data_IF_814992123986
#
_entry.id   IF_814992123986
#
_cell.length_a   1.000
_cell.length_b   1.000
_cell.length_c   1.000
_cell.angle_alpha   90.00
_cell.angle_beta   90.00
_cell.angle_gamma   90.00
#
_symmetry.space_group_name_H-M   'P 1'
#
loop_
_entity.id
_entity.type
_entity.pdbx_description
1 polymer ?
#
# COMPACT_ATOMS: atom_id res chain seq x y z
N UNK A 1 -30.63 10.37 4.95
CA UNK A 1 -30.22 9.29 4.29
C UNK A 1 -30.93 7.58 4.35
N UNK A 2 -30.65 7.14 3.45
CA UNK A 2 -30.97 5.40 3.71
C UNK A 2 -29.39 5.10 4.39
N UNK A 3 -29.93 4.37 5.40
CA UNK A 3 -27.90 3.39 5.39
C UNK A 3 -27.88 2.91 4.77
N UNK A 4 -26.29 2.78 4.38
CA UNK A 4 -25.77 1.76 3.32
C UNK A 4 -25.45 0.72 3.99
N UNK A 5 -25.40 -0.36 3.26
CA UNK A 5 -24.59 -1.82 3.90
C UNK A 5 -23.38 -1.44 4.05
N UNK A 6 -22.69 -2.19 4.89
CA UNK A 6 -21.09 -2.16 4.57
C UNK A 6 -20.94 -2.96 3.29
N UNK A 7 -21.53 -3.29 2.94
CA UNK A 7 -20.94 -4.27 1.16
C UNK A 7 -21.16 -2.82 0.22
N UNK A 8 -22.23 -2.26 0.36
CA UNK A 8 -22.47 -0.73 -0.43
C UNK A 8 -21.35 0.15 0.16
N UNK A 9 -20.94 0.46 1.22
CA UNK A 9 -19.76 1.63 1.52
C UNK A 9 -18.45 0.67 0.98
N UNK A 10 -18.00 -0.43 1.36
CA UNK A 10 -16.66 -1.06 0.70
C UNK A 10 -16.84 -0.57 -0.72
N UNK A 11 -17.79 -1.27 -1.41
CA UNK A 11 -18.21 -1.43 -2.97
C UNK A 11 -17.95 0.33 -3.33
N UNK A 12 -18.16 1.44 -2.56
CA UNK A 12 -18.31 2.56 -2.71
C UNK A 12 -16.59 3.24 -2.36
N UNK A 13 -16.04 2.54 -1.57
CA UNK A 13 -14.97 3.02 -1.43
C UNK A 13 -13.87 2.26 -2.08
N UNK A 14 -14.03 1.13 -2.48
CA UNK A 14 -13.21 0.68 -3.91
C UNK A 14 -13.29 1.15 -5.08
N UNK A 15 -14.76 1.74 -5.45
CA UNK A 15 -15.30 1.99 -6.90
C UNK A 15 -14.95 3.31 -6.84
N UNK A 16 -15.36 3.68 -7.97
CA UNK A 16 -15.50 5.57 -8.61
C UNK A 16 -16.60 5.87 -7.71
N UNK A 17 -16.83 7.18 -8.13
CA UNK A 17 -17.37 7.97 -7.58
C UNK A 17 -19.12 7.67 -7.65
N UNK A 18 -19.39 7.51 -6.35
CA UNK A 18 -21.77 7.16 -6.22
C UNK A 18 -21.90 8.58 -5.91
N UNK A 19 -22.76 9.02 -7.00
CA UNK A 19 -24.32 10.08 -6.86
C UNK A 19 -25.09 9.28 -5.91
N UNK A 20 -24.87 10.39 -4.79
CA UNK A 20 -25.72 10.35 -3.79
C UNK A 20 -26.69 11.16 -3.72
N UNK A 21 -27.79 11.20 -4.90
CA UNK A 21 -28.60 12.52 -5.43
C UNK A 21 -27.85 13.53 -6.04
N UNK A 22 -28.11 15.00 -5.56
CA UNK A 22 -27.17 15.85 -5.75
C UNK A 22 -26.22 16.00 -5.75
N UNK A 23 -25.31 15.30 -4.62
CA UNK A 23 -24.16 14.90 -4.17
C UNK A 23 -23.17 13.58 -4.78
N UNK A 24 -21.73 13.91 -4.53
CA UNK A 24 -21.32 12.63 -5.32
C UNK A 24 -19.96 12.33 -4.34
N UNK A 25 -20.48 11.37 -4.00
CA UNK A 25 -18.86 10.63 -3.18
C UNK A 25 -17.83 10.38 -3.62
N UNK A 26 -16.28 10.62 -2.98
CA UNK A 26 -15.32 10.60 -3.25
C UNK A 26 -14.21 9.78 -2.13
N UNK A 27 -13.70 8.67 -2.78
CA UNK A 27 -13.29 7.72 -1.79
C UNK A 27 -11.24 8.21 -1.61
N UNK A 28 -10.95 8.62 -0.63
CA UNK A 28 -9.79 8.44 -0.44
C UNK A 28 -8.67 7.76 -0.91
N UNK A 29 -8.86 6.44 -0.86
CA UNK A 29 -8.33 5.35 -1.70
C UNK A 29 -8.05 5.69 -3.13
N UNK A 30 -9.06 5.66 -3.68
CA UNK A 30 -9.05 6.08 -5.42
C UNK A 30 -8.32 7.22 -5.61
N UNK A 31 -8.72 8.44 -4.84
CA UNK A 31 -7.59 9.42 -5.39
C UNK A 31 -6.14 9.49 -4.97
N UNK A 32 -5.76 8.49 -3.85
CA UNK A 32 -4.55 8.07 -3.92
C UNK A 32 -4.15 7.03 -5.11
N UNK A 33 -4.73 6.16 -5.15
CA UNK A 33 -4.24 4.89 -6.17
C UNK A 33 -4.12 5.59 -7.50
N UNK A 34 -5.06 6.67 -8.12
CA UNK A 34 -4.91 7.82 -9.18
C UNK A 34 -3.44 8.44 -9.00
N UNK A 35 -3.48 9.44 -8.00
CA UNK A 35 -1.87 9.93 -7.88
C UNK A 35 -1.16 9.19 -7.70
N UNK A 36 -0.55 8.06 -6.99
CA UNK A 36 0.39 7.28 -7.74
C UNK A 36 0.30 6.63 -8.87
N UNK A 37 -0.70 5.98 -9.67
CA UNK A 37 -0.70 6.21 -11.17
C UNK A 37 0.11 6.97 -12.39
N UNK A 38 -0.21 7.79 -11.80
CA UNK A 38 0.20 9.52 -12.43
C UNK A 38 1.37 9.32 -12.05
N UNK A 39 2.08 9.05 -11.42
CA UNK A 39 3.51 9.58 -10.89
C UNK A 39 4.18 8.18 -11.08
N UNK A 40 3.76 7.58 -11.48
CA UNK A 40 4.54 6.30 -12.06
C UNK A 40 4.71 5.96 -13.11
N UNK A 41 3.55 6.34 -14.17
CA UNK A 41 3.70 6.38 -15.49
C UNK A 41 2.61 5.52 -15.97
N UNK A 42 1.48 4.97 -14.91
CA UNK A 42 0.76 4.49 -14.72
C UNK A 42 -0.84 4.87 -15.72
N UNK A 43 -1.74 4.26 -16.42
CA UNK A 43 -3.17 4.51 -16.58
C UNK A 43 -3.65 4.78 -15.18
N UNK A 44 -4.46 5.79 -15.32
CA UNK A 44 -5.08 6.81 -13.75
C UNK A 44 -6.20 5.44 -13.70
N UNK A 45 -6.78 5.17 -14.64
CA UNK A 45 -8.12 4.21 -14.56
C UNK A 45 -7.85 2.72 -14.39
N UNK A 46 -6.54 2.32 -15.29
CA UNK A 46 -6.59 0.63 -15.31
C UNK A 46 -5.32 0.04 -14.29
N UNK A 47 -4.42 1.21 -14.04
CA UNK A 47 -3.16 0.64 -13.50
C UNK A 47 -2.12 0.05 -14.15
N UNK A 48 -2.52 -0.05 -15.17
CA UNK A 48 -1.36 -0.76 -16.70
C UNK A 48 -0.37 0.50 -16.65
N UNK A 49 1.02 -0.47 -17.22
CA UNK A 49 1.71 0.50 -17.29
C UNK A 49 1.90 1.16 -18.63
N UNK A 50 1.77 2.56 -18.72
CA UNK A 50 1.42 3.51 -19.87
C UNK A 50 2.97 3.80 -20.59
N UNK A 51 3.82 3.97 -19.64
CA UNK A 51 4.88 4.79 -19.72
C UNK A 51 6.16 3.59 -19.18
N UNK A 52 6.86 3.09 -20.23
CA UNK A 52 8.25 2.13 -19.62
C UNK A 52 9.35 3.30 -19.43
N UNK A 53 9.71 3.82 -18.25
CA UNK A 53 10.99 4.84 -17.82
C UNK A 53 10.92 5.06 -16.43
N UNK A 54 12.39 4.41 -16.31
CA UNK A 54 12.89 4.15 -15.34
C UNK A 54 12.81 5.23 -13.93
N UNK A 55 12.93 6.42 -15.10
CA UNK A 55 12.64 8.18 -14.16
C UNK A 55 11.14 8.04 -13.16
N UNK A 56 10.32 7.74 -14.35
CA UNK A 56 8.98 8.05 -14.31
C UNK A 56 8.29 6.77 -13.04
N UNK A 57 8.46 5.28 -13.91
CA UNK A 57 7.80 4.09 -13.14
C UNK A 57 8.86 4.08 -11.58
N UNK A 58 9.91 4.47 -11.60
CA UNK A 58 11.18 4.46 -10.08
C UNK A 58 10.48 6.06 -9.56
N UNK A 59 9.41 6.65 -9.49
CA UNK A 59 9.02 7.86 -8.77
C UNK A 59 9.16 7.64 -7.18
N UNK A 60 10.07 8.16 -6.31
CA UNK A 60 9.82 7.66 -4.53
C UNK A 60 8.41 8.42 -4.67
N UNK A 61 7.98 9.40 -4.97
CA UNK A 61 6.92 9.83 -4.17
C UNK A 61 5.68 9.05 -4.41
N UNK A 62 5.47 8.77 -5.86
CA UNK A 62 4.66 7.32 -6.43
C UNK A 62 4.81 6.41 -5.56
N UNK A 63 5.90 6.05 -5.37
CA UNK A 63 6.02 4.90 -4.40
C UNK A 63 5.84 5.21 -2.84
N UNK A 64 5.87 6.30 -2.07
CA UNK A 64 5.39 6.42 -1.12
C UNK A 64 3.57 6.68 -0.85
N UNK A 65 3.15 6.89 -2.05
CA UNK A 65 1.71 7.02 -2.56
C UNK A 65 1.57 5.57 -2.30
N UNK A 66 1.91 4.66 -2.88
CA UNK A 66 1.62 3.22 -2.76
C UNK A 66 1.54 2.51 -1.41
N UNK A 67 2.83 2.78 -0.87
CA UNK A 67 2.95 2.47 0.48
C UNK A 67 2.06 2.77 1.83
N UNK A 68 1.73 4.17 1.36
CA UNK A 68 0.42 4.66 2.20
C UNK A 68 -0.77 4.04 2.06
N UNK A 69 -1.24 4.04 0.28
CA UNK A 69 -2.12 3.10 0.09
C UNK A 69 -2.32 1.62 1.20
N UNK A 70 -1.13 1.05 1.15
CA UNK A 70 -1.11 0.01 2.01
C UNK A 70 -1.43 0.08 3.38
N UNK A 71 -1.17 0.83 3.72
CA UNK A 71 -1.58 1.47 5.30
C UNK A 71 -2.74 1.47 5.33
N UNK A 72 -3.45 2.23 4.52
CA UNK A 72 -5.28 2.67 4.44
C UNK A 72 -6.17 1.34 4.40
N UNK A 73 -5.56 0.06 3.22
CA UNK A 73 -6.04 -1.04 3.29
C UNK A 73 -5.99 -1.96 4.59
N UNK A 74 -4.50 -1.88 5.25
CA UNK A 74 -4.60 -3.17 6.45
C UNK A 74 -5.28 -2.70 7.54
N UNK A 75 -5.48 -1.16 7.69
CA UNK A 75 -6.19 -0.48 8.75
C UNK A 75 -7.58 -0.79 8.65
N UNK A 76 -8.24 -0.53 7.49
CA UNK A 76 -9.52 -0.41 6.83
C UNK A 76 -9.94 -2.29 6.64
N UNK A 77 -9.25 -3.03 6.19
CA UNK A 77 -9.75 -4.56 5.47
C UNK A 77 -8.82 -5.74 6.16
N UNK A 78 -10.21 -6.77 6.26
CA UNK A 78 -9.68 -8.02 6.28
C UNK A 78 -10.51 -8.84 5.53
N UNK A 79 -9.91 -10.15 4.98
CA UNK A 79 -10.42 -11.14 4.39
C UNK A 79 -11.55 -11.77 5.51
N UNK A 80 -12.67 -11.73 5.04
CA UNK A 80 -13.48 -12.69 5.92
C UNK A 80 -13.20 -14.12 6.59
N UNK A 81 -12.77 -14.67 5.68
CA UNK A 81 -12.33 -16.10 6.32
C UNK A 81 -10.76 -16.12 7.11
N UNK A 82 -10.40 -14.94 6.83
CA UNK A 82 -8.51 -15.22 7.78
C UNK A 82 -8.74 -15.87 9.03
N UNK A 83 -8.10 -16.61 9.36
CA UNK A 83 -7.02 -17.11 10.40
C UNK A 83 -6.15 -16.24 11.18
N UNK A 84 -5.52 -15.49 10.23
CA UNK A 84 -4.08 -14.82 10.90
C UNK A 84 -5.12 -13.36 12.38
N UNK A 85 -3.91 -13.88 12.59
CA UNK A 85 -4.10 -13.22 14.33
C UNK A 85 -3.30 -12.20 14.57
N UNK A 86 -3.35 -10.68 14.75
CA UNK A 86 -2.16 -10.07 14.63
C UNK A 86 -2.16 -9.32 16.45
N UNK A 87 -0.90 -9.40 16.84
CA UNK A 87 -1.12 -8.92 18.02
C UNK A 87 -1.55 -7.30 18.46
N UNK A 88 -2.13 -7.06 19.55
CA UNK A 88 -2.72 -5.64 19.61
C UNK A 88 -1.17 -4.86 19.27
N UNK A 89 -1.20 -3.87 18.41
CA UNK A 89 -0.56 -2.60 17.67
C UNK A 89 0.01 -2.90 16.71
N UNK A 90 -0.32 -4.25 15.57
CA UNK A 90 0.47 -4.60 15.00
C UNK A 90 0.19 -3.31 13.61
N UNK A 91 1.31 -3.15 13.12
CA UNK A 91 0.89 -2.00 12.00
C UNK A 91 0.40 -2.47 11.24
N UNK A 92 -0.55 -1.05 10.12
CA UNK A 92 -1.47 -1.34 9.19
C UNK A 92 -0.82 -2.06 8.12
N UNK A 93 0.81 -1.56 7.58
CA UNK A 93 1.04 -1.95 6.11
C UNK A 93 1.47 -3.71 6.47
N UNK A 94 1.53 -3.80 7.75
CA UNK A 94 1.93 -5.42 7.79
C UNK A 94 0.97 -6.28 7.99
N UNK A 95 -0.35 -5.78 8.24
CA UNK A 95 -1.42 -6.27 7.98
C UNK A 95 -2.07 -6.90 6.54
N UNK A 96 -1.93 -5.37 5.38
CA UNK A 96 -2.23 -5.39 4.69
C UNK A 96 -1.45 -5.83 4.05
N UNK A 97 0.06 -6.25 3.74
CA UNK A 97 0.82 -7.32 3.17
C UNK A 97 0.20 -8.72 3.38
N UNK A 98 0.69 -8.92 4.80
CA UNK A 98 0.12 -10.37 5.54
C UNK A 98 -1.41 -11.21 4.82
N UNK A 99 -2.48 -10.07 4.87
CA UNK A 99 -3.51 -10.72 4.36
C UNK A 99 -3.72 -10.75 3.02
N UNK A 100 -3.02 -10.01 2.14
CA UNK A 100 -3.62 -9.64 0.60
C UNK A 100 -2.21 -9.80 -0.30
N UNK A 101 -1.01 -10.26 0.15
CA UNK A 101 -0.23 -10.99 -0.17
C UNK A 101 0.71 -11.98 -0.17
N UNK A 102 1.53 -12.24 -1.30
CA UNK A 102 2.09 -13.88 -1.50
C UNK A 102 3.25 -13.37 -0.32
N UNK A 103 3.78 -12.25 0.50
CA UNK A 103 5.38 -12.17 0.89
C UNK A 103 5.57 -12.56 2.12
N UNK A 104 6.65 -12.80 2.08
CA UNK A 104 7.79 -13.36 3.08
C UNK A 104 7.53 -12.52 4.52
N UNK A 105 7.90 -12.75 5.69
CA UNK A 105 8.08 -11.90 6.81
C UNK A 105 9.28 -10.93 6.75
N UNK A 106 10.01 -11.37 5.99
CA UNK A 106 11.36 -10.62 6.09
C UNK A 106 11.09 -9.77 4.33
N UNK A 107 10.28 -9.81 3.60
CA UNK A 107 9.91 -9.03 2.51
C UNK A 107 9.00 -7.93 3.07
N UNK A 108 8.04 -8.24 4.04
CA UNK A 108 7.43 -7.51 4.39
C UNK A 108 7.53 -6.40 5.53
N UNK A 109 8.74 -7.37 6.34
CA UNK A 109 9.84 -5.97 7.20
C UNK A 109 10.00 -5.13 6.49
N UNK A 110 11.19 -5.39 4.93
CA UNK A 110 11.81 -4.96 3.99
C UNK A 110 10.77 -3.49 3.63
N UNK A 111 9.39 -3.85 3.19
CA UNK A 111 8.19 -2.58 2.50
C UNK A 111 8.49 -2.06 3.83
N UNK A 112 7.91 -2.03 5.22
CA UNK A 112 7.71 -1.34 6.23
C UNK A 112 8.89 -0.81 6.48
N UNK A 113 10.03 -1.20 6.51
CA UNK A 113 11.06 0.08 6.86
C UNK A 113 11.49 0.40 5.65
N UNK A 114 11.20 0.31 4.80
CA UNK A 114 11.45 1.42 3.32
C UNK A 114 10.42 2.63 3.08
N UNK A 115 9.38 2.05 3.83
CA UNK A 115 8.09 3.36 4.09
C UNK A 115 8.96 3.47 5.12
N UNK A 116 9.06 3.37 6.38
CA UNK A 116 9.51 4.27 7.46
C UNK A 116 10.44 5.52 7.06
N UNK A 117 11.57 4.72 6.14
CA UNK A 117 12.56 5.17 5.24
C UNK A 117 12.45 6.70 4.47
N UNK A 118 11.24 6.46 3.57
CA UNK A 118 10.79 7.06 2.74
C UNK A 118 9.92 8.46 3.06
N UNK A 119 8.91 7.75 4.07
CA UNK A 119 7.51 8.85 4.95
C UNK A 119 8.10 9.74 5.64
N UNK A 120 9.24 9.45 6.15
CA UNK A 120 9.61 10.07 7.68
C UNK A 120 10.59 11.07 7.30
N UNK A 121 11.85 10.61 6.26
CA UNK A 121 13.00 11.14 6.21
C UNK A 121 13.46 11.19 4.78
N UNK A 122 12.62 10.80 4.36
CA UNK A 122 12.44 10.99 2.47
C UNK A 122 14.01 10.09 2.30
N UNK A 123 14.64 9.01 3.29
CA UNK A 123 15.24 8.41 3.22
C UNK A 123 15.88 7.10 2.37
N UNK A 124 17.32 6.67 2.16
CA UNK A 124 17.69 5.60 1.85
C UNK A 124 18.27 4.68 3.04
N UNK A 125 17.38 4.66 4.32
CA UNK A 125 17.90 3.44 5.22
C UNK A 125 16.61 4.04 6.14
N UNK A 126 16.49 2.56 6.68
CA UNK A 126 16.00 2.74 8.41
C UNK A 126 16.62 2.28 9.37
N UNK A 127 16.96 2.75 10.38
CA UNK A 127 17.55 2.04 11.75
C UNK A 127 16.89 1.78 12.51
N UNK A 128 16.80 0.49 12.75
CA UNK A 128 15.72 0.49 13.99
C UNK A 128 16.70 -0.41 15.01
N UNK A 129 16.45 0.41 16.09
CA UNK A 129 17.69 -0.37 17.55
C UNK A 129 16.84 -0.94 18.17
N UNK A 130 15.73 -1.41 18.20
CA UNK A 130 14.70 -2.36 18.89
C UNK A 130 14.25 -3.71 18.17
N UNK A 131 13.88 -3.38 16.70
CA UNK A 131 14.03 -4.80 15.87
C UNK A 131 14.89 -4.46 14.69
N UNK A 132 15.74 -5.28 15.20
CA UNK A 132 17.26 -5.27 13.72
C UNK A 132 16.92 -5.25 12.52
N UNK A 133 15.79 -6.40 12.04
CA UNK A 133 14.98 -7.11 11.25
C UNK A 133 14.22 -6.21 10.48
N UNK A 134 14.33 -4.80 10.88
CA UNK A 134 13.61 -3.46 10.19
C UNK A 134 15.05 -2.85 9.81
N UNK A 135 16.05 -3.06 9.95
CA UNK A 135 17.46 -1.95 9.93
C UNK A 135 18.13 -2.26 8.15
N UNK A 136 17.89 -1.08 7.57
CA UNK A 136 17.87 -1.41 6.09
C UNK A 136 18.69 -0.51 5.65
N UNK A 137 20.01 -0.63 5.08
CA UNK A 137 19.67 0.66 3.70
C UNK A 137 19.76 -0.15 2.20
N UNK A 138 19.22 0.70 2.03
CA UNK A 138 18.46 0.17 0.37
C UNK A 138 18.90 1.19 -1.40
N UNK A 139 18.86 -0.13 -2.08
CA UNK A 139 19.69 0.55 -3.22
C UNK A 139 17.82 0.13 -4.42
N UNK A 140 17.47 1.41 -4.50
CA UNK A 140 16.29 1.60 -5.47
C UNK A 140 16.12 1.49 -7.10
N UNK A 141 15.51 0.53 -7.68
CA UNK A 141 15.52 0.00 -8.58
C UNK A 141 13.72 0.39 -9.49
N UNK A 142 13.69 0.26 -10.93
CA UNK A 142 12.52 0.52 -11.74
C UNK A 142 12.38 -0.69 -12.96
N UNK A 143 13.20 -1.02 -12.90
CA UNK A 143 13.31 -2.06 -13.75
C UNK A 143 12.42 -3.12 -14.52
N UNK A 144 12.38 -3.85 -15.32
CA UNK A 144 11.68 -4.86 -15.07
C UNK A 144 11.93 -5.97 -14.89
N UNK A 145 13.13 -6.61 -14.82
CA UNK A 145 13.57 -7.46 -14.39
C UNK A 145 14.36 -8.22 -13.02
N UNK A 146 14.63 -6.85 -12.56
CA UNK A 146 15.07 -7.49 -10.92
C UNK A 146 13.50 -7.74 -10.36
N UNK A 147 14.19 -8.40 -9.08
CA UNK A 147 12.28 -8.96 -8.53
C UNK A 147 12.22 -7.56 -7.60
N UNK A 148 10.76 -7.48 -7.30
CA UNK A 148 10.26 -6.32 -6.61
C UNK A 148 11.27 -6.06 -5.02
N UNK A 149 11.87 -7.45 -4.38
CA UNK A 149 12.83 -7.03 -3.21
C UNK A 149 13.71 -8.44 -3.44
N UNK A 150 15.21 -7.75 -3.16
CA UNK A 150 16.37 -8.39 -3.01
C UNK A 150 16.59 -8.29 -1.72
N UNK A 151 16.24 -9.36 -0.78
CA UNK A 151 17.52 -9.28 0.44
C UNK A 151 19.12 -9.20 0.79
N UNK A 152 19.53 -8.48 1.35
CA UNK A 152 20.71 -9.02 1.76
C UNK A 152 21.10 -10.40 1.90
N UNK A 153 22.58 -10.65 1.61
CA UNK A 153 23.30 -11.46 2.04
C UNK A 153 23.65 -12.00 3.99
N UNK A 154 23.87 -10.80 4.42
CA UNK A 154 23.80 -10.16 5.65
C UNK A 154 23.27 -9.14 5.89
N UNK A 155 22.64 -8.80 6.97
CA UNK A 155 21.84 -8.09 7.94
C UNK A 155 22.59 -6.89 7.68
N UNK A 156 22.63 -5.43 7.30
CA UNK A 156 22.98 -4.63 8.18
C UNK A 156 22.70 -3.97 9.27
N UNK A 157 23.67 -4.07 10.17
CA UNK A 157 23.76 -3.40 11.63
C UNK A 157 23.50 -1.90 11.82
N UNK A 158 23.16 -0.94 10.52
CA UNK A 158 23.08 0.35 10.68
C UNK A 158 24.66 1.09 11.08
N UNK A 159 25.26 0.66 11.43
CA UNK A 159 26.77 1.62 11.33
C UNK A 159 26.97 2.03 9.15
N UNK A 160 27.05 3.23 9.16
CA UNK A 160 27.68 3.48 7.65
C UNK A 160 28.33 3.28 7.06
N UNK A 161 29.50 3.02 8.57
CA UNK A 161 30.75 3.08 7.40
C UNK A 161 30.83 1.18 7.44
N UNK A 162 30.19 0.10 7.54
CA UNK A 162 30.10 -0.79 7.24
C UNK A 162 29.72 -1.26 6.25
N UNK A 163 28.68 0.01 5.62
CA UNK A 163 27.94 -1.00 4.29
C UNK A 163 28.63 -0.88 2.87
N UNK A 164 28.16 -1.97 2.29
CA UNK A 164 28.53 -2.10 1.24
C UNK A 164 27.45 -3.56 0.61
N UNK A 165 27.61 -3.83 -0.30
CA UNK A 165 26.81 -4.62 -1.56
C UNK A 165 26.48 -5.88 -1.14
N UNK A 166 27.00 -6.26 -0.13
CA UNK A 166 26.51 -8.06 0.58
C UNK A 166 25.32 -7.83 1.39
N UNK A 167 25.29 -6.71 2.37
CA UNK A 167 24.25 -5.93 3.28
C UNK A 167 23.78 -5.05 2.81
N UNK A 168 23.09 -5.21 1.31
CA UNK A 168 22.38 -3.51 1.00
C UNK A 168 21.08 -4.41 0.08
N UNK A 169 19.75 -3.76 0.49
CA UNK A 169 18.63 -4.32 0.26
C UNK A 169 17.79 -3.68 -1.18
N UNK A 170 17.83 -4.12 -2.04
CA UNK A 170 17.01 -4.23 -3.14
C UNK A 170 15.97 -3.77 -3.28
N UNK A 171 15.07 -2.91 -3.40
CA UNK A 171 13.98 -2.83 -3.97
C UNK A 171 13.55 -2.31 -4.98
N UNK A 172 12.62 -2.87 -5.89
CA UNK A 172 12.37 -2.17 -7.52
C UNK A 172 10.60 -1.60 -7.45
N UNK A 173 10.46 -0.27 -7.61
CA UNK A 173 9.51 0.50 -7.11
C UNK A 173 8.20 0.22 -8.28
N UNK A 174 9.05 0.18 -9.58
CA UNK A 174 8.43 -0.48 -10.53
C UNK A 174 6.82 -2.43 -9.95
N UNK A 175 7.98 -2.86 -9.50
CA UNK A 175 7.06 -4.18 -8.78
C UNK A 175 6.72 -3.89 -7.80
N UNK A 176 7.23 -3.08 -6.95
CA UNK A 176 6.17 -2.32 -5.99
C UNK A 176 4.44 -1.60 -6.51
N UNK A 177 4.83 -0.76 -7.34
CA UNK A 177 3.61 -0.69 -8.40
C UNK A 177 2.97 -1.97 -8.10
N UNK A 178 3.53 -2.57 -9.36
CA UNK A 178 3.16 -3.99 -9.46
C UNK A 178 1.93 -4.56 -8.38
N UNK A 179 2.63 -4.88 -7.30
CA UNK A 179 2.43 -5.58 -6.11
C UNK A 179 1.06 -4.87 -5.31
N UNK A 180 1.13 -3.33 -5.34
CA UNK A 180 0.00 -2.63 -4.92
C UNK A 180 -1.73 -2.35 -5.68
N UNK A 181 -1.17 -2.94 -7.03
CA UNK A 181 -2.46 -3.04 -7.94
C UNK A 181 -2.84 -4.02 -7.95
N UNK A 182 -2.34 -5.54 -7.51
CA UNK A 182 -2.42 -6.45 -7.54
C UNK A 182 -3.31 -7.03 -6.42
N UNK A 183 -2.91 -6.33 -5.45
CA UNK A 183 -3.74 -5.92 -3.83
C UNK A 183 -5.07 -5.22 -4.09
N UNK A 184 -4.72 -4.23 -4.96
CA UNK A 184 -5.95 -3.43 -5.18
C UNK A 184 -7.76 -3.96 -5.89
N UNK A 185 -7.02 -5.35 -7.20
CA UNK A 185 -7.55 -5.37 -7.57
C UNK A 185 -8.18 -6.62 -7.18
N UNK A 186 -7.40 -7.05 -6.23
CA UNK A 186 -7.79 -8.13 -5.25
C UNK A 186 -8.96 -7.75 -4.28
N UNK A 187 -8.99 -6.87 -3.51
CA UNK A 187 -9.91 -6.16 -2.97
C UNK A 187 -10.83 -5.82 -3.71
N UNK A 188 -11.14 -5.64 -4.63
CA UNK A 188 -12.27 -5.34 -5.59
C UNK A 188 -13.19 -6.41 -5.76
N UNK A 189 -12.42 -8.10 -6.07
CA UNK A 189 -12.79 -9.06 -6.36
C UNK A 189 -13.50 -9.52 -4.83
N UNK A 190 -12.66 -9.77 -3.91
CA UNK A 190 -12.91 -10.01 -2.73
C UNK A 190 -14.58 -9.14 -2.01
N UNK A 191 -14.41 -8.03 -2.31
CA UNK A 191 -15.74 -7.04 -1.87
C UNK A 191 -16.72 -7.69 -3.12
N UNK A 192 -16.72 -7.81 -4.31
CA UNK A 192 -17.62 -8.71 -4.82
C UNK A 192 -18.24 -10.05 -4.64
N UNK A 193 -17.45 -10.55 -4.19
CA UNK A 193 -17.43 -11.96 -3.52
C UNK A 193 -17.87 -11.86 -2.41
N UNK A 194 -18.06 -10.84 -1.39
CA UNK A 194 -18.54 -10.54 -0.29
C UNK A 194 -17.79 -11.47 0.57
N UNK A 195 -16.70 -11.48 0.24
CA UNK A 195 -15.23 -11.94 1.14
C UNK A 195 -14.03 -10.77 1.83
N UNK A 196 -14.82 -9.54 1.84
CA UNK A 196 -14.17 -9.09 2.34
C UNK A 196 -14.67 -7.80 3.83
N UNK A 197 -14.09 -8.01 5.15
CA UNK A 197 -14.73 -7.22 5.66
C UNK A 197 -13.98 -5.69 6.50
N UNK A 198 -14.82 -4.50 6.65
CA UNK A 198 -14.79 -4.05 7.78
C UNK A 198 -13.90 -4.19 8.67
N UNK A 199 -12.94 -3.41 9.47
CA UNK A 199 -11.81 -3.77 10.82
C UNK A 199 -11.97 -2.07 11.19
N UNK A 200 -12.37 -1.27 10.83
CA UNK A 200 -12.17 0.04 11.78
C UNK A 200 -13.34 -0.35 12.89
N UNK A 201 -13.31 0.33 13.95
CA UNK A 201 -14.04 0.54 15.14
C UNK A 201 -15.09 1.07 14.78
N UNK A 202 -15.40 2.10 14.03
CA UNK A 202 -16.49 3.02 13.88
C UNK A 202 -17.53 2.36 12.83
N UNK A 203 -16.88 0.87 12.12
CA UNK A 203 -17.61 0.05 11.01
C UNK A 203 -17.62 1.18 9.60
N UNK A 204 -18.34 0.96 9.13
CA UNK A 204 -19.23 1.39 7.70
C UNK A 204 -19.05 3.28 7.77
N UNK A 205 -19.45 3.28 8.88
CA UNK A 205 -19.94 4.84 9.06
C UNK A 205 -18.46 5.81 9.51
N UNK A 206 -17.28 5.17 9.87
CA UNK A 206 -16.04 5.51 9.94
C UNK A 206 -15.76 5.48 8.57
N UNK A 207 -15.65 3.88 7.85
CA UNK A 207 -15.30 4.13 6.63
C UNK A 207 -15.68 5.37 5.73
N UNK A 208 -16.77 5.60 5.45
CA UNK A 208 -17.06 6.55 5.05
C UNK A 208 -16.74 7.76 5.03
N UNK A 209 -17.05 8.49 6.61
CA UNK A 209 -16.80 9.47 7.43
C UNK A 209 -15.36 10.08 7.12
N UNK A 210 -14.59 9.69 7.20
CA UNK A 210 -12.62 9.60 7.32
C UNK A 210 -12.09 9.56 6.19
N UNK A 211 -12.16 9.04 5.20
CA UNK A 211 -11.50 7.84 3.63
C UNK A 211 -12.66 8.22 2.75
N UNK A 212 -13.79 9.03 2.66
CA UNK A 212 -14.93 9.51 1.78
C UNK A 212 -14.94 11.10 1.85
N UNK A 213 -15.16 11.56 1.05
CA UNK A 213 -15.77 13.31 0.81
C UNK A 213 -16.59 13.37 -0.18
N UNK A 214 -17.92 14.37 0.32
CA UNK A 214 -18.81 14.46 -0.42
C UNK A 214 -18.76 15.73 -0.97
N UNK A 215 -18.99 15.76 -2.35
CA UNK A 215 -19.15 17.61 -2.67
C UNK A 215 -20.32 17.51 -3.67
N UNK A 216 -21.16 18.78 -3.97
CA UNK A 216 -22.27 18.91 -4.82
C UNK A 216 -21.72 18.23 -6.05
N UNK A 217 -22.70 18.06 -7.02
CA UNK A 217 -22.93 17.74 -8.47
C UNK A 217 -22.41 18.79 -8.58
N UNK A 218 -21.36 19.10 -9.79
CA UNK A 218 -21.52 20.62 -10.58
C UNK A 218 -22.09 20.38 -12.18
#
# INVERSE_FOLDING_TARGET
MNKLTPEQVISSHLGDILPLGNLVYFSALIAGIRDSRKFTGRNIETGEIEIYDNNVNGCWLGAIGYLILLDQVGKCFKPSMTSINFPENTNNILRALKYFSSLSDNEIYCLYALRCALAHDYALYNINRRVPALTHHFKLRSNSVTPLIELPSYQWNGDIITRNSQNCTTVNLLKLGDLVEEIFKSLKIMSSQKQLEIILQGGSEELSSRYGFVTFAQ
#
